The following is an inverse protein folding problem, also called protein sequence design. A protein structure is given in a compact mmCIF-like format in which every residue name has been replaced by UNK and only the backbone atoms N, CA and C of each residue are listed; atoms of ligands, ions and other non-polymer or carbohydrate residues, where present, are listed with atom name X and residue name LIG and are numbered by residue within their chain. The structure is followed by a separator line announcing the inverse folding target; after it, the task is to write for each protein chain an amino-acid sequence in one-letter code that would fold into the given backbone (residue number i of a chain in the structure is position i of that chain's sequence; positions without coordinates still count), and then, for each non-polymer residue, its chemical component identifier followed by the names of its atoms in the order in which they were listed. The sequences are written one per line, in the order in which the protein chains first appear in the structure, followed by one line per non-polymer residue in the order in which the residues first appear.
data_IF_097318458186
#
_entry.id   IF_097318458186
#
_cell.length_a   1.000
_cell.length_b   1.000
_cell.length_c   1.000
_cell.angle_alpha   90.00
_cell.angle_beta   90.00
_cell.angle_gamma   90.00
#
_symmetry.space_group_name_H-M   'P 1'
#
loop_
_entity.id
_entity.type
_entity.pdbx_description
1 polymer ?
#
# COMPACT_ATOMS: atom_id res chain seq x y z
N UNK A 1 -5.42 24.36 21.06
CA UNK A 1 -6.51 23.28 20.19
C UNK A 1 -5.10 22.87 19.52
N UNK A 2 -4.79 21.54 19.59
CA UNK A 2 -4.42 20.33 18.18
C UNK A 2 -5.16 20.68 17.27
N UNK A 3 -4.23 21.07 16.37
CA UNK A 3 -5.09 21.20 14.86
C UNK A 3 -5.42 19.18 14.87
N UNK A 4 -6.69 18.95 14.17
CA UNK A 4 -6.63 17.35 13.93
C UNK A 4 -5.71 17.16 12.52
N UNK A 5 -4.87 16.54 12.44
CA UNK A 5 -4.60 15.85 11.45
C UNK A 5 -5.07 15.00 10.64
N UNK A 6 -5.57 16.01 9.22
CA UNK A 6 -6.51 15.32 8.19
C UNK A 6 -5.63 14.46 7.08
N UNK A 7 -5.60 13.45 6.76
CA UNK A 7 -5.08 12.67 5.52
C UNK A 7 -6.66 12.95 4.44
N UNK A 8 -6.27 13.41 3.34
CA UNK A 8 -6.56 13.37 2.52
C UNK A 8 -6.72 12.14 1.40
N UNK A 9 -7.70 11.79 0.71
CA UNK A 9 -7.31 10.89 -0.31
C UNK A 9 -8.39 10.71 -1.53
N UNK A 10 -8.26 10.32 -2.44
CA UNK A 10 -8.82 10.13 -3.94
C UNK A 10 -8.92 8.79 -4.56
N UNK A 11 -9.76 8.00 -4.73
CA UNK A 11 -9.70 7.23 -5.73
C UNK A 11 -9.50 7.12 -7.34
N UNK A 12 -9.32 6.73 -7.71
CA UNK A 12 -9.28 6.99 -9.28
C UNK A 12 -10.31 5.93 -9.92
N UNK A 13 -11.00 4.53 -9.35
CA UNK A 13 -11.98 4.08 -10.15
C UNK A 13 -12.86 3.65 -9.02
N UNK A 14 -13.96 3.07 -9.17
CA UNK A 14 -15.00 2.47 -8.33
C UNK A 14 -14.04 1.01 -7.49
N UNK A 15 -13.34 0.50 -8.13
CA UNK A 15 -12.54 -1.00 -7.93
C UNK A 15 -11.35 -0.43 -6.67
N UNK A 16 -11.04 0.97 -7.12
CA UNK A 16 -9.86 1.75 -5.70
C UNK A 16 -10.66 1.36 -4.16
N UNK A 17 -9.49 0.91 -3.33
CA UNK A 17 -10.18 0.72 -1.69
C UNK A 17 -10.02 2.09 -1.11
N UNK A 18 -10.46 2.05 -0.19
CA UNK A 18 -10.44 3.12 0.87
C UNK A 18 -8.78 3.04 1.81
N UNK A 19 -8.25 4.25 2.54
CA UNK A 19 -7.42 3.75 3.29
C UNK A 19 -8.13 3.01 4.62
N UNK A 20 -7.68 1.86 4.71
CA UNK A 20 -8.35 1.45 5.75
C UNK A 20 -7.42 0.79 7.21
N UNK A 21 -7.72 0.92 8.42
CA UNK A 21 -7.16 0.71 9.68
C UNK A 21 -7.90 -0.81 10.29
N UNK A 22 -7.15 -1.44 10.52
CA UNK A 22 -7.53 -2.35 10.79
C UNK A 22 -8.33 -2.03 13.03
N UNK A 23 -7.48 -1.46 13.15
CA UNK A 23 -7.42 -1.36 14.36
C UNK A 23 -7.24 0.29 14.65
N UNK A 24 -7.69 0.90 15.61
CA UNK A 24 -8.12 2.35 16.41
C UNK A 24 -6.40 2.84 16.50
N UNK A 25 -5.43 2.08 17.17
CA UNK A 25 -3.86 2.53 17.55
C UNK A 25 -3.13 1.95 16.36
N UNK A 26 -3.33 1.11 14.69
CA UNK A 26 -2.64 1.31 14.22
C UNK A 26 -1.91 1.87 13.29
N UNK A 27 -0.48 1.72 13.49
CA UNK A 27 0.65 2.85 12.72
C UNK A 27 0.87 3.25 11.52
N UNK A 28 -0.30 2.64 10.83
CA UNK A 28 -0.37 2.72 9.38
C UNK A 28 -1.86 2.69 8.69
N UNK A 29 -2.15 2.63 7.81
CA UNK A 29 -3.11 2.06 6.80
C UNK A 29 -3.03 1.13 5.72
N UNK A 30 -3.89 0.14 5.35
CA UNK A 30 -3.47 -0.75 4.26
C UNK A 30 -3.98 -0.22 3.30
N UNK A 31 -2.90 -0.70 2.64
CA UNK A 31 -3.25 -0.32 1.08
C UNK A 31 -3.88 -0.97 0.43
N UNK A 32 -4.09 -1.60 -0.87
CA UNK A 32 -4.88 -2.78 -1.53
C UNK A 32 -4.81 -2.46 -2.82
N UNK A 33 -4.21 -3.59 -3.83
CA UNK A 33 -4.22 -3.39 -5.27
C UNK A 33 -5.46 -3.90 -5.70
N UNK A 34 -5.62 -2.70 -7.09
CA UNK A 34 -6.92 -2.77 -7.61
C UNK A 34 -7.45 -4.11 -8.49
N UNK A 35 -6.42 -4.75 -8.84
CA UNK A 35 -6.37 -5.50 -9.76
C UNK A 35 -5.74 -7.35 -9.28
N UNK A 36 -6.01 -8.30 -9.61
CA UNK A 36 -5.44 -9.43 -9.33
C UNK A 36 -3.58 -9.25 -9.85
N UNK A 37 -2.76 -9.77 -9.08
CA UNK A 37 -1.50 -9.54 -9.09
C UNK A 37 -0.43 -10.62 -9.14
N UNK A 38 0.31 -10.43 -9.59
CA UNK A 38 1.36 -12.17 -9.45
C UNK A 38 2.86 -11.24 -9.18
N UNK A 39 3.33 -11.89 -8.37
CA UNK A 39 5.16 -11.60 -7.80
C UNK A 39 5.68 -12.77 -7.83
N UNK A 40 6.42 -12.16 -9.02
CA UNK A 40 7.33 -13.61 -9.13
C UNK A 40 8.12 -13.95 -8.25
N UNK A 41 8.53 -15.34 -8.10
CA UNK A 41 9.36 -15.96 -7.14
C UNK A 41 10.94 -15.30 -7.47
N UNK A 42 11.32 -14.68 -6.66
CA UNK A 42 12.88 -14.14 -6.52
C UNK A 42 12.82 -12.85 -7.55
N UNK A 43 11.64 -12.47 -7.65
CA UNK A 43 11.11 -11.26 -8.49
C UNK A 43 10.93 -10.03 -7.66
N UNK A 44 10.08 -8.82 -8.60
CA UNK A 44 9.34 -7.55 -8.41
C UNK A 44 8.04 -7.62 -8.86
N UNK A 45 7.25 -6.72 -8.07
CA UNK A 45 5.80 -6.23 -8.97
C UNK A 45 5.52 -5.00 -8.52
N UNK A 46 5.23 -4.04 -9.52
CA UNK A 46 4.83 -2.84 -8.91
C UNK A 46 3.00 -2.99 -9.29
N UNK A 47 2.75 -2.74 -7.75
CA UNK A 47 1.28 -2.84 -7.64
C UNK A 47 0.67 -1.69 -7.57
N UNK A 48 -0.28 -1.55 -8.67
CA UNK A 48 -1.38 -0.29 -8.62
C UNK A 48 -2.36 -0.49 -7.52
N UNK A 49 -2.65 0.59 -6.53
CA UNK A 49 -3.73 1.02 -5.68
C UNK A 49 -5.38 1.93 -6.01
N UNK A 50 -4.77 2.36 -7.08
CA UNK A 50 -6.08 3.24 -7.73
C UNK A 50 -6.20 4.35 -6.36
N UNK A 51 -4.84 4.74 -5.57
CA UNK A 51 -5.18 5.70 -4.69
C UNK A 51 -4.25 6.63 -4.84
N UNK A 52 -4.77 7.97 -4.53
CA UNK A 52 -4.18 9.42 -4.68
C UNK A 52 -4.28 10.15 -3.12
N UNK A 53 -3.22 10.07 -2.70
CA UNK A 53 -3.28 11.19 -1.59
C UNK A 53 -3.20 12.91 -1.34
N UNK A 54 -3.52 13.11 -0.85
CA UNK A 54 -2.67 14.79 0.11
C UNK A 54 -1.93 14.39 1.57
N UNK A 55 -1.06 14.25 1.54
CA UNK A 55 -0.30 14.34 2.79
C UNK A 55 -0.37 15.29 3.59
N UNK A 56 -0.58 15.44 5.36
CA UNK A 56 -0.79 16.62 6.27
C UNK A 56 1.07 17.22 6.00
N UNK A 57 0.76 18.53 6.31
CA UNK A 57 2.24 19.50 6.56
C UNK A 57 2.86 18.92 7.13
N UNK A 58 4.08 18.88 6.52
CA UNK A 58 6.03 18.75 7.66
C UNK A 58 5.42 17.03 7.58
N UNK A 59 5.10 16.15 6.98
CA UNK A 59 4.90 14.78 6.91
C UNK A 59 5.22 14.31 5.35
N UNK A 60 5.96 12.95 5.45
CA UNK A 60 5.94 12.19 3.89
C UNK A 60 5.19 11.10 4.84
N UNK A 61 4.58 10.20 3.26
CA UNK A 61 4.45 8.91 3.31
C UNK A 61 5.55 7.54 3.44
N UNK A 62 5.55 6.98 4.26
CA UNK A 62 5.93 5.35 4.35
C UNK A 62 5.23 4.53 3.66
N UNK A 63 5.49 3.71 2.37
CA UNK A 63 4.97 2.50 2.31
C UNK A 63 5.86 1.02 3.16
N UNK A 64 5.72 0.46 3.76
CA UNK A 64 5.76 -0.35 5.03
C UNK A 64 4.99 -1.98 4.16
N UNK A 65 6.43 -2.65 4.53
CA UNK A 65 5.73 -4.08 4.52
C UNK A 65 4.51 -4.86 5.42
N UNK A 66 3.78 -5.56 4.85
CA UNK A 66 2.60 -5.92 6.60
C UNK A 66 3.82 -7.20 6.95
N UNK A 67 3.61 -7.17 8.15
CA UNK A 67 4.54 -8.17 8.82
C UNK A 67 4.20 -9.66 8.07
N UNK A 68 2.83 -9.98 8.31
CA UNK A 68 2.28 -11.22 8.28
C UNK A 68 2.71 -11.85 6.75
N UNK A 69 2.83 -10.72 5.67
CA UNK A 69 3.25 -10.87 4.12
C UNK A 69 4.50 -11.61 4.49
N UNK A 70 5.55 -10.70 5.33
CA UNK A 70 7.13 -10.61 5.39
C UNK A 70 7.61 -11.47 6.07
N UNK A 71 6.88 -12.49 6.65
CA UNK A 71 7.08 -13.90 7.15
C UNK A 71 6.42 -15.00 6.67
N UNK A 72 5.44 -15.02 6.32
CA UNK A 72 4.72 -16.36 5.59
C UNK A 72 5.23 -16.24 4.17
N UNK A 73 5.63 -15.11 3.57
CA UNK A 73 5.64 -15.34 2.00
C UNK A 73 6.49 -14.82 1.40
N UNK A 74 7.75 -14.43 2.27
CA UNK A 74 8.83 -13.07 2.29
C UNK A 74 8.89 -11.81 1.17
N UNK A 75 7.65 -11.59 1.24
CA UNK A 75 7.02 -10.43 0.92
C UNK A 75 7.57 -9.06 1.31
N UNK A 76 8.94 -8.26 0.58
CA UNK A 76 8.96 -6.80 1.30
C UNK A 76 8.82 -5.78 0.33
N UNK A 77 9.06 -4.72 0.75
CA UNK A 77 8.58 -3.16 0.15
C UNK A 77 9.67 -2.72 0.03
N UNK A 78 9.98 -2.02 -1.42
CA UNK A 78 10.87 -1.18 -2.13
C UNK A 78 10.36 0.35 -2.51
N UNK A 79 11.43 0.89 -2.38
CA UNK A 79 11.34 2.28 -2.12
C UNK A 79 10.25 3.20 -1.45
N UNK A 80 8.96 3.24 -1.56
CA UNK A 80 8.45 3.49 -0.10
C UNK A 80 8.34 4.78 0.33
N UNK A 81 8.96 5.51 0.21
CA UNK A 81 8.93 7.52 -0.03
C UNK A 81 7.75 7.83 -0.59
N UNK A 82 6.83 8.69 -0.19
CA UNK A 82 5.40 9.68 -0.99
C UNK A 82 6.20 10.84 -0.13
N UNK A 83 6.61 11.44 -1.02
CA UNK A 83 7.06 13.19 -0.71
C UNK A 83 5.40 13.74 -0.55
N UNK A 84 5.91 14.70 0.37
CA UNK A 84 4.31 15.82 0.35
C UNK A 84 3.97 16.22 0.06
N UNK A 85 4.24 16.88 -1.64
CA UNK A 85 3.77 16.91 -2.73
C UNK A 85 3.12 16.12 -3.94
N UNK A 86 3.88 14.91 -3.49
CA UNK A 86 3.16 13.96 -4.42
C UNK A 86 1.64 13.82 -4.56
N UNK A 87 1.43 13.95 -6.10
CA UNK A 87 -0.38 14.11 -6.27
C UNK A 87 -0.37 12.58 -7.53
N UNK A 88 0.44 12.07 -7.60
CA UNK A 88 -0.38 10.91 -8.48
C UNK A 88 -0.53 9.66 -7.79
N UNK A 89 -0.84 8.49 -8.85
CA UNK A 89 -1.65 7.19 -8.42
C UNK A 89 -0.30 6.48 -6.61
N UNK A 90 -0.56 6.23 -5.65
CA UNK A 90 0.31 5.35 -5.39
C UNK A 90 0.68 3.91 -5.90
N UNK A 91 2.01 3.71 -6.25
CA UNK A 91 2.19 2.44 -6.30
C UNK A 91 3.22 1.75 -5.51
N UNK A 92 2.86 0.49 -4.97
CA UNK A 92 3.48 -0.35 -4.19
C UNK A 92 4.66 -1.13 -5.06
N UNK A 93 5.65 -1.07 -4.85
CA UNK A 93 7.08 -2.18 -5.15
C UNK A 93 6.93 -3.46 -4.36
N UNK A 94 6.63 -4.47 -4.65
CA UNK A 94 6.90 -5.64 -4.09
C UNK A 94 8.05 -5.94 -4.39
N UNK A 95 8.74 -6.58 -3.15
CA UNK A 95 9.83 -7.64 -3.55
C UNK A 95 9.55 -8.90 -3.21
N UNK A 96 9.81 -10.19 -3.72
CA UNK A 96 9.10 -11.63 -3.70
C UNK A 96 10.71 -12.16 -3.26
N UNK A 97 11.20 -12.56 -1.34
CA UNK A 97 12.33 -12.95 -1.68
C UNK A 97 11.90 -14.55 -1.78
N UNK A 98 11.25 -15.09 -1.59
CA UNK A 98 11.14 -16.56 -1.81
C UNK A 98 11.34 -17.46 -3.31
N UNK A 99 11.09 -18.71 -2.98
CA UNK A 99 11.37 -19.33 -4.48
C UNK A 99 9.49 -19.78 -4.58
N UNK A 100 9.00 -19.27 -4.23
CA UNK A 100 7.36 -19.44 -5.17
C UNK A 100 6.94 -18.38 -5.28
N UNK A 101 5.99 -18.09 -6.35
CA UNK A 101 5.33 -17.38 -7.07
C UNK A 101 4.15 -16.57 -5.79
N UNK A 102 3.93 -15.56 -6.25
CA UNK A 102 2.73 -15.32 -5.16
C UNK A 102 1.42 -14.69 -5.82
N UNK A 103 0.24 -15.58 -6.02
CA UNK A 103 -0.58 -14.37 -6.12
C UNK A 103 -1.39 -14.04 -5.13
N UNK A 104 -1.89 -12.62 -5.63
CA UNK A 104 -3.23 -11.62 -4.91
C UNK A 104 -3.75 -11.20 -5.73
N UNK A 105 -4.99 -11.24 -5.40
CA UNK A 105 -6.40 -10.96 -5.49
C UNK A 105 -6.58 -9.85 -5.25
N UNK A 106 -7.33 -8.82 -5.79
CA UNK A 106 -7.31 -7.40 -5.77
C UNK A 106 -8.95 -7.31 -4.80
N UNK A 107 -9.55 -8.34 -4.33
CA UNK A 107 -10.95 -8.26 -3.70
C UNK A 107 -10.52 -9.09 -2.29
N UNK A 108 -10.92 -8.51 -1.67
CA UNK A 108 -11.32 -9.47 -0.15
C UNK A 108 -12.39 -9.84 0.04
N UNK A 109 -13.46 -10.81 -0.70
CA UNK A 109 -14.22 -11.28 0.21
C UNK A 109 -13.76 -12.51 1.04
N UNK A 110 -13.55 -12.24 2.07
CA UNK A 110 -13.89 -12.67 3.63
C UNK A 110 -14.76 -11.99 4.45
#
# INVERSE_FOLDING_TARGET
MVDKVVLKFKKTSADAFEPYKAYEKAAGFDLRSIHDCCIPRRGKAIIDTGLIIELPEGCYGRIAPRSGLAVNNNIDVGAGVIDEDYRGVIKVILFNHSDIQQHRRGSWRD
#
